data_IF_474389305214
#
_entry.id   IF_474389305214
#
_cell.length_a   1.000
_cell.length_b   1.000
_cell.length_c   1.000
_cell.angle_alpha   90.00
_cell.angle_beta   90.00
_cell.angle_gamma   90.00
#
_symmetry.space_group_name_H-M   'P 1'
#
loop_
_entity.id
_entity.type
_entity.pdbx_description
1 polymer ?
#
# COMPACT_ATOMS: atom_id res chain seq x y z
N UNK A 1 -31.80 -7.24 -22.70
CA UNK A 1 -31.59 -6.29 -21.77
C UNK A 1 -30.07 -6.20 -22.07
N UNK A 2 -29.34 -6.56 -22.00
CA UNK A 2 -27.56 -6.46 -22.71
C UNK A 2 -27.52 -5.10 -23.08
N UNK A 3 -28.65 -4.47 -23.73
CA UNK A 3 -28.13 -3.49 -24.85
C UNK A 3 -27.93 -1.81 -23.89
N UNK A 4 -29.57 -2.46 -22.77
CA UNK A 4 -29.76 -1.41 -21.87
C UNK A 4 -28.33 -1.21 -21.01
N UNK A 5 -27.73 -2.57 -20.82
CA UNK A 5 -26.67 -2.48 -20.14
C UNK A 5 -25.65 -1.82 -20.19
N UNK A 6 -25.12 -1.99 -21.19
CA UNK A 6 -24.10 -1.31 -22.32
C UNK A 6 -23.89 -0.08 -22.33
N UNK A 7 -24.99 0.55 -22.62
CA UNK A 7 -25.20 1.70 -22.47
C UNK A 7 -25.27 2.33 -21.33
N UNK A 8 -25.87 2.55 -20.33
CA UNK A 8 -25.49 2.51 -18.61
C UNK A 8 -23.55 2.48 -18.60
N UNK A 9 -23.09 1.07 -18.65
CA UNK A 9 -22.01 1.02 -18.41
C UNK A 9 -21.02 2.51 -19.41
N UNK A 10 -21.12 2.49 -20.43
CA UNK A 10 -20.63 3.26 -21.12
C UNK A 10 -20.94 4.52 -21.06
N UNK A 11 -22.36 5.29 -20.50
CA UNK A 11 -22.64 6.36 -19.56
C UNK A 11 -21.66 6.76 -18.69
N UNK A 12 -21.93 5.34 -17.72
CA UNK A 12 -20.63 5.53 -16.28
C UNK A 12 -19.57 5.45 -16.73
N UNK A 13 -18.93 5.23 -17.47
CA UNK A 13 -17.56 5.43 -18.01
C UNK A 13 -17.18 6.89 -18.12
N UNK A 14 -17.74 7.35 -19.07
CA UNK A 14 -17.82 8.73 -19.86
C UNK A 14 -18.10 9.70 -18.98
N UNK A 15 -18.74 9.25 -17.42
CA UNK A 15 -19.24 10.36 -16.37
C UNK A 15 -17.96 10.29 -15.54
N UNK A 16 -17.52 9.25 -15.38
CA UNK A 16 -16.44 9.33 -14.71
C UNK A 16 -15.19 9.71 -15.62
N UNK A 17 -14.99 9.63 -16.63
CA UNK A 17 -13.59 10.41 -17.27
C UNK A 17 -14.01 11.88 -17.29
N UNK A 18 -14.91 12.18 -17.76
CA UNK A 18 -15.71 13.83 -17.86
C UNK A 18 -15.55 14.33 -16.22
N UNK A 19 -15.59 13.83 -15.44
CA UNK A 19 -15.85 14.52 -14.31
C UNK A 19 -14.13 14.76 -13.15
N UNK A 20 -13.52 13.85 -14.12
CA UNK A 20 -12.00 13.86 -13.91
C UNK A 20 -11.55 13.14 -12.46
N UNK A 21 -12.48 11.92 -12.36
CA UNK A 21 -12.20 11.09 -11.21
C UNK A 21 -10.65 10.54 -12.08
N UNK A 22 -9.75 10.87 -11.91
CA UNK A 22 -8.26 9.97 -11.45
C UNK A 22 -8.51 9.24 -10.73
N UNK A 23 -9.19 7.47 -11.50
CA UNK A 23 -8.74 6.28 -11.01
C UNK A 23 -6.84 6.54 -11.09
N UNK A 24 -6.69 7.16 -9.79
CA UNK A 24 -4.92 6.71 -9.79
C UNK A 24 -5.17 5.62 -9.03
N UNK A 25 -4.87 4.03 -10.30
CA UNK A 25 -4.32 2.85 -9.53
C UNK A 25 -3.04 2.97 -8.81
N UNK A 26 -2.82 2.14 -8.24
CA UNK A 26 -2.02 1.76 -7.12
C UNK A 26 -0.91 2.22 -7.50
N UNK A 27 0.04 3.31 -7.54
CA UNK A 27 1.40 3.29 -8.25
C UNK A 27 2.51 2.60 -7.67
N UNK A 28 2.40 1.54 -7.66
CA UNK A 28 3.36 0.84 -6.81
C UNK A 28 3.87 1.11 -5.10
N UNK A 29 3.93 0.00 -4.13
CA UNK A 29 4.30 0.17 -3.11
C UNK A 29 5.81 0.71 -2.94
N UNK A 30 5.97 1.20 -2.16
CA UNK A 30 7.62 1.76 -1.85
C UNK A 30 8.41 1.53 -0.79
N UNK A 31 9.40 0.86 -0.41
CA UNK A 31 10.38 0.78 -0.16
C UNK A 31 11.61 1.18 0.24
N UNK A 32 11.60 2.34 1.29
CA UNK A 32 12.45 3.16 1.91
C UNK A 32 13.68 3.14 3.02
N UNK A 33 15.26 2.39 1.92
CA UNK A 33 16.18 1.82 3.22
C UNK A 33 16.49 3.47 3.50
N UNK A 34 17.22 3.02 4.65
CA UNK A 34 18.42 3.56 5.64
C UNK A 34 19.03 4.59 4.78
N UNK A 35 19.66 4.22 3.65
CA UNK A 35 20.90 4.82 2.95
C UNK A 35 19.82 5.62 1.96
N UNK A 36 18.20 6.23 1.91
CA UNK A 36 17.26 6.72 1.31
C UNK A 36 17.21 5.81 -0.30
N UNK A 37 17.49 5.01 -0.39
CA UNK A 37 17.50 4.56 -1.84
C UNK A 37 16.03 3.72 -2.02
N UNK A 38 15.35 4.30 -2.71
CA UNK A 38 13.92 4.28 -2.59
C UNK A 38 13.59 2.38 -3.47
N UNK A 39 12.66 1.52 -3.05
CA UNK A 39 12.59 0.59 -4.40
C UNK A 39 11.27 0.13 -4.13
N UNK A 40 11.17 0.43 -5.72
CA UNK A 40 9.68 0.17 -6.08
C UNK A 40 9.53 -1.36 -5.88
N UNK A 41 8.43 -2.08 -5.32
CA UNK A 41 8.04 -3.29 -5.22
C UNK A 41 6.24 -3.49 -4.62
N UNK A 42 5.87 -4.38 -4.67
CA UNK A 42 4.62 -5.06 -4.64
C UNK A 42 4.85 -5.49 -3.18
N UNK A 43 3.67 -4.80 -1.53
CA UNK A 43 4.02 -5.94 -0.73
C UNK A 43 2.46 -6.91 -0.33
N UNK A 44 3.25 -7.90 -0.45
CA UNK A 44 2.80 -8.99 -0.45
C UNK A 44 2.36 -9.19 1.09
N UNK A 45 3.31 -9.14 2.59
CA UNK A 45 2.32 -9.65 3.26
C UNK A 45 3.28 -9.23 4.21
N UNK A 46 3.03 -8.73 6.02
CA UNK A 46 3.95 -8.64 6.63
C UNK A 46 2.98 -9.14 7.96
N UNK A 47 4.53 -9.59 8.76
CA UNK A 47 4.12 -10.43 9.96
C UNK A 47 5.38 -9.97 10.74
N UNK A 48 5.48 -9.66 12.36
CA UNK A 48 6.81 -9.88 12.98
C UNK A 48 7.84 -9.89 12.39
N UNK A 49 8.18 -8.07 11.99
CA UNK A 49 8.96 -7.56 11.24
C UNK A 49 9.79 -8.39 10.19
N UNK A 50 9.11 -9.29 9.21
CA UNK A 50 8.95 -9.84 7.78
C UNK A 50 8.19 -9.70 6.78
N UNK A 51 8.84 -8.65 5.93
CA UNK A 51 7.92 -8.07 4.92
C UNK A 51 8.41 -8.73 3.18
N UNK A 52 7.27 -9.78 2.94
CA UNK A 52 7.51 -10.41 1.41
C UNK A 52 7.30 -9.75 0.47
N UNK A 53 8.02 -8.93 -0.35
CA UNK A 53 8.04 -7.90 -1.52
C UNK A 53 7.80 -8.37 -2.89
N UNK A 54 7.39 -8.22 -3.99
CA UNK A 54 7.56 -8.31 -5.40
C UNK A 54 8.13 -7.25 -5.80
N UNK A 55 9.60 -7.26 -6.56
CA UNK A 55 10.14 -6.81 -7.48
C UNK A 55 10.19 -6.88 -8.40
N UNK A 56 10.56 -5.96 -9.62
CA UNK A 56 11.07 -6.74 -11.25
C UNK A 56 11.99 -7.97 -11.41
N UNK A 57 12.55 -8.08 -10.27
CA UNK A 57 13.77 -9.13 -10.71
C UNK A 57 12.82 -10.40 -9.77
N UNK A 58 11.91 -10.44 -9.16
CA UNK A 58 10.74 -11.61 -8.78
C UNK A 58 10.94 -11.31 -7.24
N UNK A 59 10.48 -12.00 -6.31
CA UNK A 59 9.57 -12.31 -4.93
C UNK A 59 11.55 -12.11 -3.94
N UNK A 60 11.07 -11.42 -2.97
CA UNK A 60 11.94 -10.96 -2.08
C UNK A 60 11.51 -10.75 -0.67
N UNK A 61 11.78 -11.39 0.41
CA UNK A 61 12.09 -11.51 1.33
C UNK A 61 13.23 -10.44 2.59
N UNK A 62 12.14 -9.76 3.20
CA UNK A 62 13.36 -8.10 3.74
C UNK A 62 12.76 -8.72 4.96
N UNK A 63 13.66 -8.72 6.11
CA UNK A 63 14.05 -9.31 7.40
C UNK A 63 13.87 -7.22 8.00
N UNK A 64 12.81 -7.03 8.70
CA UNK A 64 12.95 -5.38 9.39
C UNK A 64 13.29 -5.94 10.53
N UNK A 65 14.51 -5.43 11.22
CA UNK A 65 14.46 -4.70 12.78
C UNK A 65 13.84 -3.94 13.23
N UNK A 66 12.78 -3.93 13.45
CA UNK A 66 11.58 -2.59 14.66
C UNK A 66 12.56 -1.69 15.50
N UNK A 67 13.24 -0.86 15.03
CA UNK A 67 13.56 -0.37 16.34
C UNK A 67 12.86 0.98 16.39
N UNK A 68 12.32 1.32 18.07
CA UNK A 68 11.67 2.32 18.50
C UNK A 68 12.06 3.53 17.74
N UNK A 69 13.05 3.77 17.62
CA UNK A 69 13.49 5.11 16.81
C UNK A 69 13.49 5.39 15.20
N UNK A 70 12.94 3.99 14.53
CA UNK A 70 12.86 4.21 13.25
C UNK A 70 11.66 4.73 12.39
N UNK A 71 12.30 5.65 11.51
CA UNK A 71 11.62 5.71 10.60
C UNK A 71 9.32 5.77 11.00
N UNK A 72 8.66 6.44 11.07
CA UNK A 72 7.25 5.48 10.88
C UNK A 72 7.09 5.02 9.65
N UNK A 73 6.22 4.32 9.20
CA UNK A 73 5.72 4.06 7.95
C UNK A 73 4.54 5.08 7.61
N UNK A 74 4.06 4.60 6.33
CA UNK A 74 3.21 5.70 5.87
C UNK A 74 2.17 4.63 5.19
N UNK A 75 0.73 4.95 5.16
CA UNK A 75 0.18 4.22 4.44
C UNK A 75 -0.78 5.01 3.73
N UNK A 76 -1.25 5.04 1.98
CA UNK A 76 -2.47 5.89 1.59
C UNK A 76 -3.62 5.22 1.48
N UNK A 77 -4.73 5.36 1.64
CA UNK A 77 -5.88 4.33 2.25
C UNK A 77 -7.03 5.41 1.18
N UNK A 78 -8.05 5.06 0.20
CA UNK A 78 -9.40 5.42 -0.15
C UNK A 78 -9.30 4.70 -0.99
N UNK A 79 -10.70 5.13 -2.22
CA UNK A 79 -10.76 4.53 -3.81
C UNK A 79 -11.15 6.44 -4.27
N UNK A 80 -11.80 7.04 -3.72
CA UNK A 80 -11.54 8.66 -4.23
C UNK A 80 -11.08 9.43 -3.69
N UNK A 81 -11.29 9.78 -2.13
CA UNK A 81 -10.13 10.34 -1.26
C UNK A 81 -9.42 9.63 -0.80
N UNK A 82 -7.94 10.26 -1.31
CA UNK A 82 -7.19 9.77 -0.58
C UNK A 82 -7.02 10.39 0.87
N UNK A 83 -6.64 9.38 2.49
CA UNK A 83 -6.11 9.35 3.61
C UNK A 83 -5.13 9.16 3.69
N UNK A 84 -3.68 9.76 4.54
CA UNK A 84 -2.73 9.42 4.38
C UNK A 84 -2.63 8.89 6.16
N UNK A 85 -1.95 7.68 6.30
CA UNK A 85 -1.73 7.70 8.06
C UNK A 85 -0.73 7.35 7.90
N UNK A 86 0.04 7.46 8.90
CA UNK A 86 1.57 7.46 9.41
C UNK A 86 1.67 6.49 10.90
N UNK A 87 2.01 5.49 11.18
CA UNK A 87 1.92 4.94 12.13
C UNK A 87 3.06 3.31 12.28
N UNK A 88 3.27 2.16 13.06
CA UNK A 88 4.23 1.05 13.02
C UNK A 88 2.94 0.24 11.85
N UNK A 89 3.17 -0.60 10.95
CA UNK A 89 3.09 -1.42 10.44
C UNK A 89 3.13 -2.80 10.80
N UNK A 90 2.06 -3.27 11.74
CA UNK A 90 2.09 -4.72 12.58
C UNK A 90 2.18 -5.85 11.39
N UNK A 91 0.88 -5.72 10.79
CA UNK A 91 0.41 -6.81 9.84
C UNK A 91 -0.26 -6.61 8.66
N UNK A 92 -0.07 -7.55 7.52
CA UNK A 92 -0.86 -7.05 6.07
C UNK A 92 -0.74 -8.53 5.87
N UNK A 93 -1.76 -8.83 5.21
CA UNK A 93 -2.24 -10.11 4.71
C UNK A 93 -3.47 -9.60 3.27
N UNK A 94 -4.01 -10.77 2.99
CA UNK A 94 -4.60 -10.65 1.35
C UNK A 94 -5.91 -9.33 1.23
N UNK A 95 -6.01 -9.41 2.87
CA UNK A 95 -7.76 -8.97 3.43
C UNK A 95 -7.37 -7.90 4.05
N UNK A 96 -6.26 -7.65 4.40
CA UNK A 96 -6.74 -6.57 5.57
C UNK A 96 -5.06 -6.18 6.03
N UNK A 97 -4.97 -4.61 6.02
CA UNK A 97 -3.75 -4.25 6.71
C UNK A 97 -3.52 -3.57 8.17
N UNK A 98 -2.81 -4.06 9.47
CA UNK A 98 -2.90 -3.67 10.58
C UNK A 98 -1.53 -2.74 10.76
N UNK A 99 -2.24 -1.47 11.17
CA UNK A 99 -0.80 -0.27 11.71
C UNK A 99 -1.49 0.41 12.85
N UNK A 100 -0.07 0.67 13.87
CA UNK A 100 -0.11 1.07 14.95
C UNK A 100 -0.06 2.59 14.80
N UNK A 101 -1.10 3.58 14.87
CA UNK A 101 -1.07 5.07 15.03
C UNK A 101 -0.72 5.41 16.34
N UNK A 102 -0.73 6.90 16.47
CA UNK A 102 -0.74 7.42 17.83
C UNK A 102 -2.17 7.63 18.31
N UNK A 103 -3.47 7.33 17.42
CA UNK A 103 -4.50 7.75 18.31
C UNK A 103 -4.85 5.90 18.57
N UNK A 104 -4.35 5.23 18.27
CA UNK A 104 -4.48 3.50 18.61
C UNK A 104 -4.31 2.74 17.60
N UNK A 105 -4.76 1.42 17.70
CA UNK A 105 -4.42 0.63 16.42
C UNK A 105 -5.67 0.54 15.49
N UNK A 106 -5.14 0.55 14.00
CA UNK A 106 -6.04 0.44 13.04
C UNK A 106 -6.32 -0.65 12.27
N UNK A 107 -6.79 -0.89 11.56
CA UNK A 107 -7.18 -2.20 10.77
C UNK A 107 -7.95 -1.11 8.79
N UNK A 108 -7.27 -1.84 8.34
CA UNK A 108 -7.39 -0.85 6.97
C UNK A 108 -8.20 -1.98 5.81
N UNK A 109 -9.08 -2.08 4.92
CA UNK A 109 -9.04 -3.21 3.81
C UNK A 109 -8.33 -3.29 3.11
N UNK A 110 -7.60 -4.27 2.47
CA UNK A 110 -6.64 -4.02 1.40
C UNK A 110 -7.52 -3.50 0.09
N UNK A 111 -8.81 -3.80 0.05
CA UNK A 111 -9.53 -3.23 -0.87
C UNK A 111 -9.53 -1.33 -1.26
N UNK A 112 -8.84 -1.23 0.05
CA UNK A 112 -8.88 0.69 -0.01
C UNK A 112 -7.45 1.03 0.28
N UNK A 113 -6.38 0.44 0.37
CA UNK A 113 -5.04 0.37 0.45
C UNK A 113 -4.91 0.76 -1.27
N UNK A 114 -4.23 1.93 -1.38
CA UNK A 114 -3.12 2.26 -2.31
C UNK A 114 -2.06 2.40 -2.59
N UNK A 115 -1.34 2.68 -1.39
CA UNK A 115 0.19 2.49 -1.39
C UNK A 115 0.77 2.57 0.14
N UNK A 116 1.23 1.68 0.26
CA UNK A 116 2.07 1.21 1.61
C UNK A 116 3.72 1.79 1.47
N UNK A 117 4.41 2.61 1.89
CA UNK A 117 5.56 2.96 2.32
C UNK A 117 6.25 2.88 3.57
N UNK A 118 6.83 1.66 2.89
CA UNK A 118 7.83 1.19 4.65
C UNK A 118 8.67 1.89 4.75
N UNK A 119 9.00 2.47 5.66
CA UNK A 119 10.45 2.78 6.06
C UNK A 119 11.37 1.77 7.31
N UNK A 120 12.75 1.57 6.71
CA UNK A 120 13.28 0.64 7.33
C UNK A 120 15.08 0.77 7.56
N UNK A 121 15.10 0.17 8.27
CA UNK A 121 16.73 0.11 8.53
C UNK A 121 17.06 -1.61 7.76
N UNK A 122 17.42 -1.82 6.66
CA UNK A 122 18.10 -2.76 6.05
C UNK A 122 19.02 -3.60 6.87
N UNK A 123 19.14 -5.08 7.08
CA UNK A 123 19.82 -5.94 7.87
C UNK A 123 19.60 -6.95 6.27
N UNK A 124 20.76 -6.26 5.29
CA UNK A 124 20.14 -7.77 3.81
C UNK A 124 21.64 -8.24 4.15
N UNK A 125 21.14 -9.72 4.61
CA UNK A 125 22.16 -10.75 4.71
C UNK A 125 22.39 -11.74 3.16
N UNK A 126 23.77 -10.46 2.95
CA UNK A 126 24.19 -10.72 1.33
C UNK A 126 25.10 -12.04 1.67
#
# INVERSE_FOLDING_TARGET
MDFILNKLLLIFILSNVYFGTDFDLPRHDLLILDNGQEIKCQVQSIADGMIKVTTNDGERTVVREINVDAARDMVEVGIIKTTRYSGRLNYLDPEYLEMRTSSGTMKIEKNMLRKIIISQEPSFDL
#
